data_IF_791853871344
#
_entry.id   IF_791853871344
#
_cell.length_a   1.000
_cell.length_b   1.000
_cell.length_c   1.000
_cell.angle_alpha   90.00
_cell.angle_beta   90.00
_cell.angle_gamma   90.00
#
_symmetry.space_group_name_H-M   'P 1'
#
loop_
_entity.id
_entity.type
_entity.pdbx_description
1 polymer ?
#
# COMPACT_ATOMS: atom_id res chain seq x y z
N UNK A 1 23.18 1.71 -2.94
CA UNK A 1 22.02 1.47 -2.36
C UNK A 1 20.93 2.11 -3.22
N UNK A 2 20.27 1.18 -3.82
CA UNK A 2 19.20 1.72 -4.45
C UNK A 2 17.81 1.02 -3.71
N UNK A 3 17.17 2.53 -3.86
CA UNK A 3 15.80 2.31 -3.10
C UNK A 3 15.03 1.92 -4.12
N UNK A 4 14.25 0.76 -3.49
CA UNK A 4 13.30 0.18 -4.36
C UNK A 4 12.11 1.16 -3.98
N UNK A 5 11.95 1.47 -6.01
CA UNK A 5 10.14 2.40 -5.42
C UNK A 5 9.22 0.92 -6.07
N UNK A 6 8.36 1.25 -5.20
CA UNK A 6 7.24 0.07 -5.68
C UNK A 6 5.97 0.92 -6.60
N UNK A 7 5.37 0.67 -7.20
CA UNK A 7 4.67 1.85 -7.96
C UNK A 7 2.90 0.58 -7.58
N UNK A 8 2.04 1.61 -7.04
CA UNK A 8 0.71 0.90 -6.92
C UNK A 8 -0.10 1.07 -7.76
N UNK A 9 -0.46 -0.01 -8.57
CA UNK A 9 -1.73 0.16 -9.90
C UNK A 9 -2.97 -0.30 -8.89
N UNK A 10 -4.06 0.03 -10.37
CA UNK A 10 -5.29 -0.66 -9.87
C UNK A 10 -5.92 -1.52 -11.32
N UNK A 11 -6.76 -2.10 -10.50
CA UNK A 11 -7.33 -2.98 -11.85
C UNK A 11 -8.72 -2.66 -11.19
N UNK A 12 -9.80 -3.38 -12.62
CA UNK A 12 -11.28 -3.54 -12.44
C UNK A 12 -11.48 -4.65 -12.55
N UNK A 13 -12.18 -5.57 -11.18
CA UNK A 13 -12.33 -6.45 -11.56
C UNK A 13 -14.33 -6.96 -10.91
N UNK A 14 -14.81 -8.07 -11.54
CA UNK A 14 -16.05 -8.38 -10.84
C UNK A 14 -16.33 -9.20 -10.24
N UNK A 15 -17.09 -9.34 -9.43
CA UNK A 15 -17.54 -10.28 -8.10
C UNK A 15 -18.87 -10.09 -7.88
N UNK A 16 -19.26 -11.02 -7.99
CA UNK A 16 -20.87 -11.51 -7.55
C UNK A 16 -21.49 -10.50 -8.76
N UNK A 17 -21.44 -10.29 -9.55
CA UNK A 17 -22.13 -9.09 -10.56
C UNK A 17 -21.93 -7.96 -10.11
N UNK A 18 -21.01 -7.53 -9.40
CA UNK A 18 -20.72 -6.11 -9.15
C UNK A 18 -19.13 -5.89 -9.59
N UNK A 19 -18.91 -4.58 -10.22
CA UNK A 19 -17.64 -3.62 -9.91
C UNK A 19 -16.84 -3.53 -9.00
N UNK A 20 -15.65 -4.12 -8.90
CA UNK A 20 -14.93 -3.31 -7.90
C UNK A 20 -13.91 -2.33 -8.12
N UNK A 21 -13.23 -1.88 -7.72
CA UNK A 21 -11.88 -1.68 -7.90
C UNK A 21 -10.72 -2.33 -7.05
N UNK A 22 -9.34 -2.66 -7.80
CA UNK A 22 -8.42 -3.55 -6.61
C UNK A 22 -7.48 -2.75 -6.95
N UNK A 23 -6.41 -2.67 -5.85
CA UNK A 23 -5.11 -1.94 -5.41
C UNK A 23 -3.59 -2.95 -5.71
N UNK A 24 -3.00 -2.87 -5.63
CA UNK A 24 -1.56 -3.89 -5.84
C UNK A 24 -0.43 -3.27 -6.52
N UNK A 25 0.86 -3.88 -5.92
CA UNK A 25 1.74 -3.66 -6.27
C UNK A 25 2.62 -4.91 -6.95
N UNK A 26 3.59 -4.64 -7.47
CA UNK A 26 4.24 -5.97 -8.24
C UNK A 26 5.64 -5.90 -8.49
N UNK A 27 6.28 -6.81 -8.38
CA UNK A 27 7.80 -7.22 -8.14
C UNK A 27 8.38 -8.10 -8.14
N UNK A 28 9.54 -8.63 -8.27
CA UNK A 28 10.22 -9.63 -8.58
C UNK A 28 10.84 -10.26 -7.17
N UNK A 29 10.90 -11.44 -6.64
CA UNK A 29 11.22 -11.69 -5.81
C UNK A 29 12.01 -13.10 -6.13
N UNK A 30 12.88 -13.35 -5.38
CA UNK A 30 14.02 -14.78 -5.85
C UNK A 30 13.85 -15.07 -7.22
N UNK A 31 13.92 -14.10 -8.17
CA UNK A 31 13.58 -14.53 -9.67
C UNK A 31 12.36 -14.55 -10.32
N UNK A 32 10.90 -14.63 -9.20
CA UNK A 32 9.96 -14.69 -9.89
C UNK A 32 8.85 -13.32 -9.60
N UNK A 33 7.83 -13.24 -10.40
CA UNK A 33 7.35 -11.56 -10.87
C UNK A 33 5.90 -12.56 -9.35
N UNK A 34 5.76 -11.16 -8.49
CA UNK A 34 4.61 -11.32 -7.17
C UNK A 34 4.09 -10.11 -7.71
N UNK A 35 2.75 -10.42 -6.81
CA UNK A 35 1.93 -9.57 -6.74
C UNK A 35 0.83 -9.56 -5.30
N UNK A 36 1.41 -8.38 -4.57
CA UNK A 36 0.73 -7.75 -3.33
C UNK A 36 -0.65 -6.47 -3.60
N UNK A 37 -1.56 -7.46 -2.98
CA UNK A 37 -2.95 -6.87 -3.18
C UNK A 37 -3.01 -6.20 -2.01
N UNK A 38 -3.57 -4.75 -2.11
CA UNK A 38 -3.74 -3.75 -0.90
C UNK A 38 -5.03 -3.68 -1.29
N UNK A 39 -5.61 -2.49 0.61
CA UNK A 39 -7.33 -2.16 0.54
C UNK A 39 -7.04 -1.10 1.66
N UNK A 40 -7.96 0.04 1.12
CA UNK A 40 -7.82 1.05 2.13
C UNK A 40 -8.17 0.79 3.70
N UNK A 41 -7.64 1.18 4.74
CA UNK A 41 -8.01 0.83 5.94
C UNK A 41 -9.62 0.86 6.83
N UNK A 42 -9.68 2.10 5.88
CA UNK A 42 -11.38 2.01 6.02
C UNK A 42 -11.88 2.51 4.44
N UNK A 43 -13.55 2.41 4.68
CA UNK A 43 -14.21 3.01 3.52
C UNK A 43 -13.71 3.99 2.65
N UNK A 44 -13.46 5.17 3.56
CA UNK A 44 -13.50 6.83 2.86
C UNK A 44 -12.10 6.32 2.10
N UNK A 45 -11.34 5.21 2.68
CA UNK A 45 -9.64 5.43 1.54
C UNK A 45 -10.19 5.19 0.57
N UNK A 46 -11.24 4.28 0.00
CA UNK A 46 -11.34 4.12 -1.40
C UNK A 46 -12.03 5.54 -2.58
N UNK A 47 -12.41 6.29 -1.58
CA UNK A 47 -12.47 7.64 -2.76
C UNK A 47 -11.42 8.62 -2.60
N UNK A 48 -10.12 8.46 -0.91
CA UNK A 48 -9.14 8.90 -1.34
C UNK A 48 -8.13 8.53 -2.62
N UNK A 49 -8.41 6.59 -2.56
CA UNK A 49 -7.47 6.62 -3.69
C UNK A 49 -7.69 6.84 -4.61
N UNK A 50 -9.10 6.70 -5.70
CA UNK A 50 -9.77 7.10 -6.87
C UNK A 50 -9.02 8.67 -6.93
N UNK A 51 -9.15 9.54 -6.18
CA UNK A 51 -9.02 10.90 -6.30
C UNK A 51 -7.17 10.71 -6.61
N UNK A 52 -6.51 10.23 -5.73
CA UNK A 52 -5.05 9.80 -5.83
C UNK A 52 -4.79 9.79 -7.13
N UNK A 53 -5.20 8.72 -7.85
CA UNK A 53 -5.22 7.67 -9.10
C UNK A 53 -5.53 8.56 -9.80
N UNK A 54 -6.45 9.78 -10.16
CA UNK A 54 -7.28 10.28 -10.95
C UNK A 54 -6.26 11.14 -11.19
N UNK A 55 -5.63 12.14 -10.16
CA UNK A 55 -4.75 13.30 -10.28
C UNK A 55 -3.13 12.77 -10.33
N UNK A 56 -2.89 11.87 -10.68
CA UNK A 56 -1.32 11.30 -10.80
C UNK A 56 -1.37 10.89 -11.39
N UNK A 57 0.34 11.22 -11.83
CA UNK A 57 1.14 10.30 -12.90
C UNK A 57 1.72 8.91 -12.50
N UNK A 58 2.25 8.90 -11.24
CA UNK A 58 2.96 7.86 -10.36
C UNK A 58 2.31 7.67 -9.11
N UNK A 59 1.92 6.66 -8.62
CA UNK A 59 1.34 6.36 -7.06
C UNK A 59 2.38 5.23 -6.90
N UNK A 60 2.63 5.64 -5.57
CA UNK A 60 3.84 4.78 -4.76
C UNK A 60 3.36 4.13 -3.85
N UNK A 61 3.99 2.96 -3.14
CA UNK A 61 3.98 2.15 -2.08
C UNK A 61 5.26 2.46 -0.92
N UNK A 62 4.53 3.22 0.23
CA UNK A 62 5.93 3.49 1.24
C UNK A 62 5.70 2.41 2.24
N UNK A 63 6.68 2.50 3.29
CA UNK A 63 6.26 1.71 4.37
C UNK A 63 6.71 3.45 5.58
N UNK A 64 6.16 3.00 6.46
CA UNK A 64 6.55 3.62 7.55
C UNK A 64 6.69 2.99 8.72
N UNK A 65 7.92 3.25 9.74
CA UNK A 65 7.69 2.77 10.50
C UNK A 65 7.17 3.36 12.12
N UNK A 66 6.60 2.78 13.03
CA UNK A 66 5.68 3.02 14.00
C UNK A 66 6.53 2.19 15.10
N UNK A 67 6.47 2.81 16.22
CA UNK A 67 7.22 2.14 17.42
C UNK A 67 6.02 2.40 18.71
N UNK A 68 5.13 1.47 19.58
CA UNK A 68 4.31 1.71 20.37
C UNK A 68 5.20 0.84 22.00
N UNK A 69 4.64 1.70 22.89
CA UNK A 69 4.99 1.40 24.11
C UNK A 69 4.10 1.11 24.94
N UNK A 70 3.89 -0.16 25.15
CA UNK A 70 2.72 -0.56 26.00
C UNK A 70 3.26 -0.42 27.15
N UNK A 71 2.35 0.62 28.51
CA UNK A 71 2.26 1.38 29.49
C UNK A 71 2.06 -0.09 30.91
N UNK A 72 1.59 -0.38 30.42
CA UNK A 72 1.14 -1.58 31.18
C UNK A 72 2.15 -2.68 31.32
N UNK A 73 2.97 -3.11 30.44
CA UNK A 73 4.20 -3.65 30.25
C UNK A 73 5.61 -3.37 30.47
N UNK A 74 5.58 -1.98 29.69
CA UNK A 74 6.51 -1.78 29.71
C UNK A 74 6.99 -1.91 27.67
N UNK A 75 6.55 -3.19 27.33
CA UNK A 75 7.25 -3.60 26.11
C UNK A 75 6.98 -2.98 25.04
N UNK A 76 7.54 -2.85 24.04
CA UNK A 76 7.81 -2.02 22.82
C UNK A 76 7.57 -2.51 21.55
N UNK A 77 6.34 -2.52 21.08
CA UNK A 77 5.84 -2.86 19.79
C UNK A 77 6.32 -2.12 18.39
N UNK A 78 7.00 -2.70 17.84
CA UNK A 78 7.40 -2.35 15.94
C UNK A 78 6.54 -2.57 15.14
N UNK A 79 6.73 -1.67 14.14
CA UNK A 79 6.16 -2.48 12.89
C UNK A 79 6.12 -1.30 11.98
N UNK A 80 5.27 -1.69 10.53
CA UNK A 80 5.45 -0.66 9.49
C UNK A 80 4.13 -0.78 9.19
N UNK A 81 3.53 0.76 8.96
CA UNK A 81 2.40 1.41 8.47
C UNK A 81 2.50 1.75 6.86
N UNK A 82 1.74 0.44 6.00
CA UNK A 82 1.97 0.57 4.42
C UNK A 82 0.93 2.00 4.59
N UNK A 83 1.17 3.04 3.27
CA UNK A 83 1.10 4.51 3.02
C UNK A 83 1.10 4.67 1.34
N UNK A 84 -0.05 5.01 0.73
CA UNK A 84 0.01 4.86 -0.75
C UNK A 84 0.10 6.32 -0.93
N UNK A 85 1.06 6.97 -1.66
CA UNK A 85 1.56 8.48 -1.97
C UNK A 85 1.79 8.72 -3.02
N UNK A 86 1.57 9.73 -3.09
CA UNK A 86 1.44 10.22 -4.62
C UNK A 86 1.66 12.10 -4.41
N UNK A 87 2.27 12.78 -5.17
CA UNK A 87 2.79 13.83 -5.65
C UNK A 87 2.25 14.76 -7.02
N UNK A 88 1.39 15.99 -6.90
CA UNK A 88 0.75 16.25 -7.94
C UNK A 88 1.82 17.21 -8.40
N UNK A 89 1.35 18.20 -9.55
CA UNK A 89 1.89 18.69 -10.58
C UNK A 89 2.50 20.38 -9.69
N UNK A 90 1.70 20.50 -8.56
CA UNK A 90 2.03 21.78 -7.88
C UNK A 90 2.99 21.51 -6.76
N UNK A 91 3.42 20.28 -6.17
CA UNK A 91 3.95 19.64 -5.56
C UNK A 91 2.96 19.43 -4.20
N UNK A 92 2.15 19.21 -4.22
CA UNK A 92 1.26 19.04 -2.85
C UNK A 92 1.09 17.32 -2.99
N UNK A 93 1.28 16.89 -1.97
CA UNK A 93 1.51 15.35 -1.19
C UNK A 93 0.13 14.88 -0.64
N UNK A 94 -0.44 13.82 -1.41
CA UNK A 94 -1.00 13.16 -1.02
C UNK A 94 -0.87 12.02 -0.39
N UNK A 95 -1.49 11.14 0.77
CA UNK A 95 -1.38 9.97 1.30
C UNK A 95 -2.48 9.23 1.41
N UNK A 96 -2.70 7.81 1.73
CA UNK A 96 -4.00 7.17 1.87
C UNK A 96 -3.57 5.35 2.80
N UNK A 97 -3.70 5.79 4.38
CA UNK A 97 -2.92 4.52 5.01
C UNK A 97 -3.62 3.37 4.05
N UNK A 98 -2.93 2.31 3.67
CA UNK A 98 -3.43 0.60 3.10
C UNK A 98 -2.91 -0.17 3.94
N UNK A 99 -3.85 -1.46 3.95
CA UNK A 99 -3.54 -2.84 4.51
C UNK A 99 -3.13 -3.61 3.54
N UNK A 100 -2.92 -4.85 3.88
CA UNK A 100 -2.86 -6.36 2.99
C UNK A 100 -3.85 -6.62 2.89
N UNK A 101 -4.36 -7.26 2.07
CA UNK A 101 -5.77 -7.70 1.91
C UNK A 101 -6.04 -9.31 2.30
N UNK A 102 -4.93 -9.81 2.39
CA UNK A 102 -4.65 -11.12 2.60
C UNK A 102 -3.50 -11.09 3.45
N UNK A 103 -3.29 -12.21 4.40
CA UNK A 103 -2.14 -12.59 5.20
C UNK A 103 -0.80 -12.69 4.05
N UNK A 104 -1.68 -13.34 3.24
CA UNK A 104 -0.20 -13.88 2.25
C UNK A 104 0.10 -12.60 1.53
N UNK A 105 -0.34 -11.71 0.77
CA UNK A 105 -0.19 -10.18 0.64
C UNK A 105 1.07 -9.57 1.74
N UNK A 106 1.01 -9.85 2.83
CA UNK A 106 1.30 -9.23 3.74
C UNK A 106 3.00 -9.88 4.17
N UNK A 107 3.17 -11.20 3.58
CA UNK A 107 3.95 -11.81 3.40
C UNK A 107 5.22 -11.42 1.94
N UNK A 108 3.62 -10.86 1.29
CA UNK A 108 4.81 -10.28 -0.20
C UNK A 108 4.93 -9.30 -0.34
N UNK A 109 4.47 -8.49 0.49
CA UNK A 109 4.77 -7.18 0.52
C UNK A 109 6.21 -6.59 1.45
N UNK A 110 6.25 -7.88 2.49
CA UNK A 110 7.38 -7.58 3.78
C UNK A 110 8.70 -8.06 2.76
N UNK A 111 8.68 -9.03 2.03
CA UNK A 111 9.21 -9.37 0.67
C UNK A 111 9.63 -8.42 -0.39
N UNK A 112 8.56 -7.56 -0.77
CA UNK A 112 8.38 -6.57 -1.66
C UNK A 112 9.96 -5.38 -1.34
N UNK A 113 9.83 -4.88 -0.04
CA UNK A 113 10.33 -3.81 0.79
C UNK A 113 11.54 -4.17 0.78
N UNK A 114 12.23 -5.29 0.73
CA UNK A 114 13.31 -5.67 1.11
C UNK A 114 14.44 -5.21 0.91
#
# INVERSE_FOLDING_TARGET
>A
MSDKKLIVEREKFEYKGKEYMGYFVKGIVKGREVRATLKPQDINGYTVLDIIFDGANEVELIAKPYSITDEATGNVITGNTFVVRSIDENGEVYECPVKHSRGSDKVLLNMLMK
#
